data_IF_135010778400
#
_entry.id   IF_135010778400
#
_cell.length_a   1.000
_cell.length_b   1.000
_cell.length_c   1.000
_cell.angle_alpha   90.00
_cell.angle_beta   90.00
_cell.angle_gamma   90.00
#
_symmetry.space_group_name_H-M   'P 1'
#
loop_
_entity.id
_entity.type
_entity.pdbx_description
1 polymer ?
#
# COMPACT_ATOMS: atom_id res chain seq x y z
N UNK A 1 5.21 21.09 -15.50
CA UNK A 1 3.79 20.25 -14.57
C UNK A 1 5.06 20.44 -13.16
N UNK A 2 4.21 20.94 -12.32
CA UNK A 2 4.63 20.85 -10.49
C UNK A 2 4.46 19.76 -10.35
N UNK A 3 5.47 19.08 -9.21
CA UNK A 3 5.45 17.81 -8.67
C UNK A 3 4.56 17.54 -7.74
N UNK A 4 3.45 16.88 -7.89
CA UNK A 4 2.63 16.48 -6.47
C UNK A 4 3.17 15.95 -5.83
N UNK A 5 3.72 16.00 -4.39
CA UNK A 5 4.04 15.66 -3.27
C UNK A 5 3.78 14.66 -2.33
N UNK A 6 4.66 13.32 -2.91
CA UNK A 6 4.02 12.03 -1.81
C UNK A 6 4.37 11.94 -1.03
N UNK A 7 3.50 11.71 0.19
CA UNK A 7 4.10 11.78 1.41
C UNK A 7 3.88 9.84 2.15
N UNK A 8 4.95 9.12 2.71
CA UNK A 8 4.63 7.65 3.02
C UNK A 8 4.18 8.21 4.79
N UNK A 9 3.03 7.83 4.81
CA UNK A 9 2.45 7.77 6.74
C UNK A 9 2.64 5.74 6.59
N UNK A 10 2.87 5.74 7.94
CA UNK A 10 2.50 4.70 8.90
C UNK A 10 1.16 4.41 8.98
N UNK A 11 0.46 3.09 8.88
CA UNK A 11 -0.87 2.83 9.23
C UNK A 11 -1.19 2.65 9.93
N UNK A 12 -0.41 2.62 11.52
CA UNK A 12 -0.86 1.41 12.70
C UNK A 12 -2.01 1.80 13.18
N UNK A 13 -3.21 2.43 13.07
CA UNK A 13 -4.33 2.88 13.09
C UNK A 13 -5.11 2.40 12.59
N UNK A 14 -5.34 1.91 11.19
CA UNK A 14 -5.44 0.81 10.21
C UNK A 14 -5.61 -0.24 9.93
N UNK A 15 -6.71 -1.10 10.17
CA UNK A 15 -6.72 -2.59 10.00
C UNK A 15 -7.93 -2.98 9.11
N UNK A 16 -7.30 -4.33 8.34
CA UNK A 16 -8.34 -4.80 7.51
C UNK A 16 -8.70 -6.27 8.16
N UNK A 17 -9.63 -6.36 8.65
CA UNK A 17 -10.19 -7.92 9.28
C UNK A 17 -10.26 -8.97 8.29
N UNK A 18 -9.07 -9.96 8.12
CA UNK A 18 -9.35 -10.69 7.24
C UNK A 18 -9.85 -12.47 7.77
N UNK A 19 -10.50 -13.46 7.38
CA UNK A 19 -10.58 -14.76 7.68
C UNK A 19 -9.67 -15.37 8.44
N UNK A 20 -8.33 -14.98 8.33
CA UNK A 20 -7.21 -15.61 8.91
C UNK A 20 -6.19 -14.77 9.90
N UNK A 21 -7.02 -13.78 10.35
CA UNK A 21 -6.67 -12.82 11.67
C UNK A 21 -6.50 -11.04 11.02
N UNK A 22 -6.57 -10.25 11.84
CA UNK A 22 -6.04 -8.97 11.19
C UNK A 22 -4.73 -8.77 10.23
N UNK A 23 -5.17 -7.57 9.43
CA UNK A 23 -3.88 -7.42 8.80
C UNK A 23 -3.70 -5.92 9.36
N UNK A 24 -2.78 -5.53 8.43
CA UNK A 24 -2.00 -3.78 8.92
C UNK A 24 -1.35 -3.81 8.11
N UNK A 25 -1.07 -3.19 7.13
CA UNK A 25 -0.96 -2.70 5.98
C UNK A 25 0.07 -1.65 6.55
N UNK A 26 1.39 -1.65 6.18
CA UNK A 26 2.63 -0.60 6.51
C UNK A 26 2.43 0.54 6.48
N UNK A 27 1.85 0.87 4.57
CA UNK A 27 1.95 2.38 4.63
C UNK A 27 0.69 3.08 3.89
N UNK A 28 0.35 3.99 3.88
CA UNK A 28 -0.25 5.04 3.04
C UNK A 28 0.09 6.04 2.58
N UNK A 29 0.06 5.82 1.06
CA UNK A 29 1.14 7.29 0.47
C UNK A 29 -0.18 8.13 0.06
N UNK A 30 -0.45 9.03 0.56
CA UNK A 30 -1.22 10.30 0.62
C UNK A 30 -0.56 10.90 -0.50
N UNK A 31 -1.17 11.86 -1.06
CA UNK A 31 -1.00 12.96 -2.48
C UNK A 31 -1.71 14.27 -1.96
N UNK A 32 -1.13 15.60 -1.92
CA UNK A 32 -1.77 16.55 -1.71
C UNK A 32 -2.02 17.16 -3.29
N UNK A 33 -3.50 17.06 -3.39
CA UNK A 33 -3.75 17.52 -4.82
C UNK A 33 -5.01 18.52 -4.45
N UNK A 34 -4.50 19.93 -5.45
CA UNK A 34 -5.23 21.12 -4.97
C UNK A 34 -5.85 21.43 -3.42
N UNK A 35 -4.74 21.11 -2.70
CA UNK A 35 -4.90 21.75 -0.97
C UNK A 35 -5.85 20.44 -0.33
N UNK A 36 -6.22 19.23 -0.99
CA UNK A 36 -6.89 18.10 -0.26
C UNK A 36 -5.45 16.55 -0.37
N UNK A 37 -5.50 16.30 0.92
CA UNK A 37 -4.94 15.37 1.04
C UNK A 37 -5.52 14.20 0.61
N UNK A 38 -5.25 13.36 -0.35
CA UNK A 38 -6.00 12.15 -0.75
C UNK A 38 -5.30 11.04 -0.74
N UNK A 39 -5.42 9.86 0.00
CA UNK A 39 -5.17 8.59 -0.03
C UNK A 39 -4.95 7.59 -1.93
N UNK A 40 -3.55 7.56 -2.24
CA UNK A 40 -3.42 6.83 -3.15
C UNK A 40 -2.91 5.46 -3.35
N UNK A 41 -2.24 5.39 -2.23
CA UNK A 41 -1.67 3.73 -2.38
C UNK A 41 -1.81 2.96 -0.72
N UNK A 42 -1.96 2.08 -1.15
CA UNK A 42 -1.85 1.20 0.48
C UNK A 42 -0.25 0.31 -0.09
N UNK A 43 0.31 0.52 0.62
CA UNK A 43 1.81 -0.21 0.22
C UNK A 43 2.05 -1.33 1.46
N UNK A 44 2.56 -2.28 1.10
CA UNK A 44 2.85 -3.45 1.95
C UNK A 44 4.34 -3.28 1.40
N UNK A 45 4.96 -3.71 3.21
CA UNK A 45 6.62 -3.96 2.57
C UNK A 45 6.93 -5.51 3.34
N UNK A 46 7.91 -6.13 2.59
CA UNK A 46 8.20 -7.34 2.98
C UNK A 46 10.18 -7.86 2.73
N UNK A 47 10.97 -8.60 2.65
CA UNK A 47 11.85 -8.82 2.68
C UNK A 47 12.22 -9.19 1.24
N UNK A 48 10.94 -9.16 0.39
CA UNK A 48 11.38 -9.56 -1.21
C UNK A 48 10.06 -8.50 -1.99
N UNK A 49 10.88 -8.32 -3.20
CA UNK A 49 9.15 -7.84 -3.96
C UNK A 49 8.67 -9.28 -4.93
N UNK A 50 9.32 -10.44 -4.60
CA UNK A 50 8.39 -11.40 -5.25
C UNK A 50 7.50 -12.26 -4.08
N UNK A 51 6.43 -12.29 -4.89
CA UNK A 51 5.69 -12.99 -4.31
C UNK A 51 5.28 -14.23 -3.63
N UNK A 52 6.00 -15.46 -4.84
CA UNK A 52 6.73 -16.31 -4.35
C UNK A 52 7.67 -16.63 -3.07
N UNK A 53 8.31 -15.66 -2.52
CA UNK A 53 8.68 -15.37 -1.35
C UNK A 53 8.14 -15.16 -0.24
N UNK A 54 6.98 -15.31 -0.37
CA UNK A 54 6.11 -15.01 1.04
C UNK A 54 5.84 -15.91 1.33
N UNK A 55 5.71 -15.86 3.03
CA UNK A 55 5.15 -16.90 3.63
C UNK A 55 3.71 -16.74 3.34
N UNK A 56 2.87 -18.14 2.93
CA UNK A 56 1.49 -18.44 2.71
C UNK A 56 0.57 -17.69 3.52
N UNK A 57 0.37 -17.07 4.88
CA UNK A 57 -0.04 -16.64 5.50
C UNK A 57 0.38 -15.25 5.37
N UNK A 58 0.99 -14.69 4.56
CA UNK A 58 1.24 -13.55 3.71
C UNK A 58 0.89 -12.85 2.78
N UNK A 59 0.83 -13.92 2.00
CA UNK A 59 0.44 -14.07 0.42
C UNK A 59 -1.31 -13.73 0.52
N UNK A 60 -1.63 -15.00 1.47
CA UNK A 60 -3.27 -14.46 1.73
C UNK A 60 -3.41 -13.42 2.41
N UNK A 61 -3.07 -13.16 3.37
CA UNK A 61 -3.56 -11.43 3.78
C UNK A 61 -3.17 -10.20 2.81
N UNK A 62 -2.53 -10.32 1.97
CA UNK A 62 -2.02 -9.05 0.76
C UNK A 62 -3.17 -9.18 0.27
N UNK A 63 -3.55 -10.73 -0.67
CA UNK A 63 -4.08 -10.82 -1.00
C UNK A 63 -5.66 -10.40 -1.30
N UNK A 64 -6.37 -10.84 0.32
CA UNK A 64 -7.51 -10.07 0.73
C UNK A 64 -7.28 -8.86 0.93
N UNK A 65 -6.17 -8.32 1.37
CA UNK A 65 -6.82 -6.87 1.18
C UNK A 65 -6.48 -6.28 -0.32
N UNK A 66 -5.92 -6.41 -0.74
CA UNK A 66 -6.14 -6.09 -3.16
C UNK A 66 -8.03 -6.40 -2.71
N UNK A 67 -8.43 -7.43 -2.94
CA UNK A 67 -9.17 -7.61 -3.05
C UNK A 67 -10.60 -6.69 -2.10
N UNK A 68 -10.18 -6.41 -0.98
CA UNK A 68 -11.02 -5.76 -0.15
C UNK A 68 -11.43 -4.26 -0.58
N UNK A 69 -10.09 -3.68 -0.82
CA UNK A 69 -9.53 -2.37 -1.31
C UNK A 69 -10.67 -2.03 -2.83
N UNK A 70 -10.55 -3.42 -3.68
CA UNK A 70 -11.00 -3.17 -4.72
C UNK A 70 -13.00 -3.07 -4.62
N UNK A 71 -12.93 -4.03 -3.44
CA UNK A 71 -14.68 -4.30 -3.37
C UNK A 71 -15.23 -2.86 -2.66
N UNK A 72 -14.68 -2.49 -2.33
CA UNK A 72 -14.89 -0.70 -1.51
C UNK A 72 -15.31 0.43 -2.79
N UNK A 73 -14.65 -0.15 -3.65
CA UNK A 73 -14.82 0.98 -5.04
C UNK A 73 -14.03 2.42 -4.30
N UNK A 74 -12.68 2.19 -4.31
CA UNK A 74 -11.72 3.09 -3.65
C UNK A 74 -10.96 3.01 -5.02
N UNK A 75 -11.10 4.13 -5.26
CA UNK A 75 -9.82 4.95 -6.35
C UNK A 75 -8.44 4.34 -5.64
N UNK A 76 -7.61 3.67 -4.38
CA UNK A 76 -6.81 3.33 -3.81
C UNK A 76 -6.63 1.90 -4.24
N UNK A 77 -5.22 1.76 -4.85
CA UNK A 77 -4.35 0.61 -5.19
C UNK A 77 -3.61 0.19 -4.07
N UNK A 78 -3.87 -1.68 -4.04
CA UNK A 78 -2.56 -1.99 -2.75
C UNK A 78 -1.65 -2.71 -3.91
N UNK A 79 -0.27 -2.02 -3.54
CA UNK A 79 0.96 -1.98 -3.67
C UNK A 79 1.87 -3.09 -3.00
N UNK A 80 2.24 -4.14 -3.06
CA UNK A 80 3.50 -5.05 -2.25
C UNK A 80 3.17 -6.04 -2.93
N UNK A 81 4.08 -7.38 -2.75
CA UNK A 81 5.26 -6.71 -1.78
C UNK A 81 6.48 -5.89 -2.20
N UNK A 82 6.52 -5.36 -1.35
CA UNK A 82 7.66 -4.26 -1.55
C UNK A 82 8.65 -4.35 -0.59
N UNK A 83 10.14 -4.03 -1.14
CA UNK A 83 11.27 -4.30 -0.27
C UNK A 83 11.63 -3.12 0.59
N UNK A 84 11.71 -2.54 -0.29
CA UNK A 84 12.31 -0.80 -0.06
C UNK A 84 11.19 0.44 -0.60
N UNK A 85 10.54 0.89 0.29
CA UNK A 85 9.77 2.25 0.37
C UNK A 85 10.33 3.15 -0.65
N UNK A 86 11.93 3.65 0.01
CA UNK A 86 12.34 4.29 -1.10
C UNK A 86 12.48 4.06 -2.31
N UNK A 87 12.63 3.08 -2.63
CA UNK A 87 12.84 2.62 -3.92
C UNK A 87 11.75 3.07 -5.02
N UNK A 88 10.88 2.84 -4.09
CA UNK A 88 9.20 2.58 -4.86
C UNK A 88 8.82 4.24 -4.75
N UNK A 89 9.44 5.30 -3.94
CA UNK A 89 9.20 6.50 -4.17
C UNK A 89 9.84 7.04 -5.03
N UNK A 90 10.85 6.72 -5.24
CA UNK A 90 11.98 7.17 -6.32
C UNK A 90 11.09 6.92 -8.19
N UNK A 91 10.21 5.56 -7.46
CA UNK A 91 10.32 4.85 -9.26
C UNK A 91 8.82 5.60 -9.29
N UNK A 92 8.11 6.20 -8.70
CA UNK A 92 6.82 6.86 -8.53
C UNK A 92 6.87 8.06 -8.94
N UNK A 93 7.91 8.99 -8.29
CA UNK A 93 7.98 10.43 -8.83
C UNK A 93 8.71 10.89 -10.00
N UNK A 94 9.27 9.57 -10.19
CA UNK A 94 10.03 9.92 -11.81
C UNK A 94 9.20 9.04 -12.74
N UNK A 95 7.63 8.84 -12.82
CA UNK A 95 6.62 8.62 -13.53
C UNK A 95 6.02 10.30 -13.58
#
# INVERSE_FOLDING_TARGET
MRAVPVTPRRMNWFKIDTPIGAYHPDWALVVDKDGEEKLYFVLETKGTNWEGGLRPEEAAKIDFARKHLQAIHTNVEFIGPEKDVNEFMLRTMNR
#
